data_IF_604262501075
#
_entry.id   IF_604262501075
#
_cell.length_a   1.000
_cell.length_b   1.000
_cell.length_c   1.000
_cell.angle_alpha   90.00
_cell.angle_beta   90.00
_cell.angle_gamma   90.00
#
_symmetry.space_group_name_H-M   'P 1'
#
loop_
_entity.id
_entity.type
_entity.pdbx_description
1 polymer ?
#
# COMPACT_ATOMS: atom_id res chain seq x y z
N UNK A 1 -0.60 26.40 -5.43
CA UNK A 1 -1.24 25.11 -5.76
C UNK A 1 -1.79 24.46 -4.13
N UNK A 2 -1.21 24.26 -3.14
CA UNK A 2 -1.61 23.90 -1.52
C UNK A 2 -3.03 24.44 -1.69
N UNK A 3 -3.26 25.53 -1.61
CA UNK A 3 -4.64 26.22 -1.04
C UNK A 3 -5.59 25.43 -1.80
N UNK A 4 -5.12 25.33 -3.15
CA UNK A 4 -6.73 24.85 -4.40
C UNK A 4 -6.61 23.46 -4.14
N UNK A 5 -5.57 22.71 -3.56
CA UNK A 5 -5.60 21.35 -3.65
C UNK A 5 -6.40 21.19 -2.17
N UNK A 6 -6.34 22.20 -1.35
CA UNK A 6 -7.10 21.93 -0.18
C UNK A 6 -8.70 21.84 -0.06
N UNK A 7 -8.60 23.10 -0.96
CA UNK A 7 -10.06 23.72 -1.24
C UNK A 7 -10.74 22.53 -1.86
N UNK A 8 -10.02 22.22 -2.91
CA UNK A 8 -10.37 21.65 -3.97
C UNK A 8 -10.99 19.91 -3.19
N UNK A 9 -10.24 19.39 -2.36
CA UNK A 9 -10.23 18.70 -1.23
C UNK A 9 -11.46 18.62 -0.56
N UNK A 10 -11.29 19.47 0.25
CA UNK A 10 -13.02 19.86 0.96
C UNK A 10 -14.27 20.08 -0.25
N UNK A 11 -13.77 20.89 -0.66
CA UNK A 11 -15.40 21.13 -2.28
C UNK A 11 -15.88 19.73 -2.70
N UNK A 12 -14.78 18.60 -3.12
CA UNK A 12 -15.39 17.33 -3.49
C UNK A 12 -15.32 16.38 -2.70
N UNK A 13 -15.02 16.51 -1.28
CA UNK A 13 -15.43 15.48 0.04
C UNK A 13 -17.09 16.27 0.22
N UNK A 14 -17.56 17.57 0.56
CA UNK A 14 -19.02 17.93 0.75
C UNK A 14 -19.46 17.08 -0.26
N UNK A 15 -19.15 17.63 -1.98
CA UNK A 15 -20.01 16.97 -2.88
C UNK A 15 -20.12 15.43 -2.85
N UNK A 16 -19.02 14.74 -2.46
CA UNK A 16 -19.66 13.15 -2.23
C UNK A 16 -20.76 12.98 -1.03
N UNK A 17 -20.59 13.44 -0.22
CA UNK A 17 -21.19 13.28 1.04
C UNK A 17 -22.59 13.92 0.98
N UNK A 18 -22.84 15.09 0.28
CA UNK A 18 -23.96 15.72 -0.20
C UNK A 18 -24.71 14.66 -1.31
N UNK A 19 -24.02 13.94 -2.55
CA UNK A 19 -24.46 13.03 -3.41
C UNK A 19 -24.87 11.85 -2.65
N UNK A 20 -24.43 11.03 -1.99
CA UNK A 20 -24.35 9.78 -0.90
C UNK A 20 -25.33 9.82 -0.52
N UNK A 21 -25.54 10.90 0.56
CA UNK A 21 -26.89 11.00 1.25
C UNK A 21 -28.20 11.39 0.68
N UNK A 22 -28.28 12.48 -0.84
CA UNK A 22 -29.10 12.06 -1.41
C UNK A 22 -30.14 11.55 -1.87
N UNK A 23 -31.72 11.21 -2.78
CA UNK A 23 -31.74 9.96 -3.07
C UNK A 23 -31.33 9.16 -4.08
N UNK A 24 -30.26 9.86 -4.90
CA UNK A 24 -29.38 9.56 -6.09
C UNK A 24 -28.31 8.22 -5.32
N UNK A 25 -28.06 8.68 -3.86
CA UNK A 25 -26.85 7.74 -3.32
C UNK A 25 -27.82 6.84 -2.85
N UNK A 26 -28.62 6.84 -2.57
CA UNK A 26 -29.87 5.95 -1.84
C UNK A 26 -30.22 4.57 -2.81
N UNK A 27 -30.51 4.93 -3.82
CA UNK A 27 -30.64 4.16 -5.39
C UNK A 27 -29.20 3.81 -5.72
N UNK A 28 -28.19 4.21 -5.53
CA UNK A 28 -26.65 3.59 -6.21
C UNK A 28 -26.95 2.38 -5.01
N UNK A 29 -26.78 2.60 -3.17
CA UNK A 29 -26.99 1.35 -2.32
C UNK A 29 -27.87 0.43 -2.69
N UNK A 30 -29.27 0.35 -3.23
CA UNK A 30 -30.09 -0.73 -3.44
C UNK A 30 -29.63 -1.75 -4.97
N UNK A 31 -28.79 -0.72 -5.76
CA UNK A 31 -28.45 -2.00 -6.61
C UNK A 31 -27.09 -2.35 -6.22
N UNK A 32 -26.46 -1.81 -5.62
CA UNK A 32 -25.07 -2.61 -5.03
C UNK A 32 -26.05 -3.82 -4.00
N UNK A 33 -26.33 -4.06 -3.12
CA UNK A 33 -26.95 -4.94 -2.54
C UNK A 33 -27.93 -6.10 -3.53
N UNK A 34 -28.68 -5.61 -4.46
CA UNK A 34 -29.69 -6.38 -5.02
C UNK A 34 -29.85 -5.10 -6.49
N UNK A 35 -29.49 -5.72 -7.82
CA UNK A 35 -29.93 -5.09 -8.98
C UNK A 35 -30.54 -5.42 -9.49
N UNK A 36 -31.22 -6.80 -9.40
CA UNK A 36 -32.23 -7.28 -10.04
C UNK A 36 -33.77 -6.96 -9.74
N UNK A 37 -33.83 -6.57 -8.42
CA UNK A 37 -34.61 -5.97 -7.15
C UNK A 37 -34.58 -4.71 -7.39
N UNK A 38 -33.56 -3.79 -7.84
CA UNK A 38 -33.64 -2.11 -8.16
C UNK A 38 -34.39 -1.99 -9.58
N UNK A 39 -34.15 -2.88 -9.89
CA UNK A 39 -34.50 -3.14 -11.80
C UNK A 39 -36.33 -2.97 -12.20
N UNK A 40 -36.82 -4.26 -11.17
CA UNK A 40 -38.02 -4.49 -10.87
C UNK A 40 -38.46 -3.09 -10.30
N UNK A 41 -37.89 -2.96 -9.24
CA UNK A 41 -38.85 -1.13 -8.76
C UNK A 41 -38.80 -0.08 -9.57
N UNK A 42 -38.42 -0.22 -11.20
CA UNK A 42 -38.82 1.07 -12.28
C UNK A 42 -36.98 1.86 -12.09
N UNK A 43 -35.77 1.47 -11.18
CA UNK A 43 -34.74 2.11 -11.52
C UNK A 43 -33.88 1.75 -12.87
N UNK A 44 -33.78 2.86 -13.33
CA UNK A 44 -32.32 2.87 -14.82
C UNK A 44 -31.08 2.13 -14.15
N UNK A 45 -30.52 1.13 -13.85
CA UNK A 45 -29.57 0.81 -13.48
C UNK A 45 -28.07 1.21 -14.08
N UNK A 46 -28.57 0.78 -15.23
CA UNK A 46 -27.18 1.16 -16.30
C UNK A 46 -27.16 2.89 -16.52
N UNK A 47 -27.94 3.92 -16.25
CA UNK A 47 -27.81 5.08 -16.54
C UNK A 47 -27.04 5.51 -15.01
N UNK A 48 -27.51 5.17 -13.99
CA UNK A 48 -27.24 4.91 -12.61
C UNK A 48 -25.78 5.24 -12.51
N UNK A 49 -25.63 3.50 -13.10
CA UNK A 49 -23.88 3.00 -13.04
C UNK A 49 -23.01 3.83 -13.80
N UNK A 50 -23.61 4.00 -15.38
CA UNK A 50 -22.71 5.01 -15.86
C UNK A 50 -22.41 6.63 -15.14
N UNK A 51 -23.71 7.12 -14.55
CA UNK A 51 -23.48 8.43 -13.93
C UNK A 51 -22.55 8.34 -12.89
N UNK A 52 -22.25 7.52 -11.93
CA UNK A 52 -21.19 7.23 -11.05
C UNK A 52 -19.82 6.87 -11.80
N UNK A 53 -20.00 5.88 -12.61
CA UNK A 53 -18.75 5.34 -13.37
C UNK A 53 -18.15 7.52 -13.76
N UNK A 54 -19.41 8.29 -15.07
CA UNK A 54 -18.55 9.46 -15.52
C UNK A 54 -18.46 10.59 -14.41
N UNK A 55 -18.74 10.53 -12.95
CA UNK A 55 -18.56 11.37 -11.69
C UNK A 55 -17.39 10.97 -11.10
N UNK A 56 -17.04 9.43 -10.74
CA UNK A 56 -15.37 9.18 -10.47
C UNK A 56 -14.45 9.53 -11.38
N UNK A 57 -14.86 9.31 -12.85
CA UNK A 57 -13.50 9.51 -13.91
C UNK A 57 -13.47 11.17 -14.04
N UNK A 58 -14.32 12.12 -13.53
CA UNK A 58 -14.36 13.25 -14.01
C UNK A 58 -13.20 14.09 -12.36
N UNK A 59 -14.13 13.28 -11.14
CA UNK A 59 -13.05 13.52 -10.24
C UNK A 59 -11.58 13.49 -9.92
N UNK A 60 -11.01 11.67 -10.91
CA UNK A 60 -10.10 11.46 -11.15
C UNK A 60 -9.20 12.48 -12.44
N UNK A 61 -9.98 12.80 -13.31
CA UNK A 61 -9.18 13.48 -14.16
C UNK A 61 -8.64 14.93 -13.90
N UNK A 62 -9.85 15.67 -12.73
CA UNK A 62 -9.42 16.83 -12.17
C UNK A 62 -8.24 16.61 -11.55
N UNK A 63 -7.70 15.63 -10.48
CA UNK A 63 -6.84 15.55 -9.59
C UNK A 63 -5.95 15.39 -10.39
N UNK A 64 -5.95 14.17 -11.48
CA UNK A 64 -4.71 14.33 -12.16
C UNK A 64 -4.18 15.15 -12.98
N UNK A 65 -4.91 16.24 -13.17
CA UNK A 65 -4.81 17.74 -13.87
C UNK A 65 -3.90 18.83 -12.85
N UNK A 66 -4.88 18.66 -11.93
CA UNK A 66 -3.76 19.44 -10.29
C UNK A 66 -2.03 18.63 -10.07
N UNK A 67 -2.18 17.49 -10.36
CA UNK A 67 -1.14 16.27 -9.91
C UNK A 67 -0.13 16.88 -11.03
N UNK A 68 -0.47 16.58 -12.21
CA UNK A 68 0.67 17.32 -13.80
C UNK A 68 0.60 18.51 -13.40
N UNK A 69 -0.11 19.43 -12.91
CA UNK A 69 0.22 20.91 -12.75
C UNK A 69 1.28 20.88 -11.35
N UNK A 70 1.70 20.10 -10.32
CA UNK A 70 2.57 20.16 -9.26
C UNK A 70 3.68 19.14 -9.98
N UNK A 71 3.87 18.29 -10.98
CA UNK A 71 4.91 17.98 -11.31
C UNK A 71 5.89 19.04 -12.01
N UNK A 72 5.68 20.19 -12.68
CA UNK A 72 6.18 21.03 -13.22
C UNK A 72 6.67 20.77 -14.75
N UNK A 73 6.69 19.67 -15.23
CA UNK A 73 7.32 18.95 -16.33
C UNK A 73 6.47 17.26 -16.31
N UNK A 74 7.14 16.80 -17.75
CA UNK A 74 6.91 15.33 -17.68
C UNK A 74 8.57 14.58 -17.83
N UNK A 75 8.22 13.60 -17.02
CA UNK A 75 10.03 12.36 -17.01
C UNK A 75 9.47 11.50 -17.18
N UNK A 76 9.65 10.37 -18.07
CA UNK A 76 9.73 9.28 -18.27
C UNK A 76 9.37 8.54 -16.72
N UNK A 77 10.58 9.16 -15.72
CA UNK A 77 10.16 8.59 -14.46
C UNK A 77 9.27 8.65 -13.87
N UNK A 78 8.65 9.59 -13.91
CA UNK A 78 7.28 9.89 -13.40
C UNK A 78 5.99 9.28 -12.72
N UNK A 79 6.20 8.61 -14.66
CA UNK A 79 5.52 7.15 -14.90
C UNK A 79 5.50 5.58 -14.36
N UNK A 80 6.70 5.56 -13.95
CA UNK A 80 6.96 4.48 -13.20
C UNK A 80 5.73 3.85 -12.30
N UNK A 81 5.67 2.72 -12.18
CA UNK A 81 4.13 2.06 -11.53
C UNK A 81 4.58 2.40 -10.08
N UNK A 82 5.73 1.72 -9.37
CA UNK A 82 6.22 1.89 -8.41
C UNK A 82 6.20 3.43 -7.78
N UNK A 83 6.06 4.21 -8.76
CA UNK A 83 6.04 5.74 -8.13
C UNK A 83 4.49 6.66 -8.46
N UNK A 84 4.17 5.90 -9.23
CA UNK A 84 2.13 6.40 -9.27
C UNK A 84 1.29 5.39 -9.17
N UNK A 85 0.72 4.09 -9.45
CA UNK A 85 -0.37 3.24 -10.02
C UNK A 85 -0.32 2.82 -8.44
N UNK A 86 1.02 1.96 -7.92
CA UNK A 86 1.05 1.30 -6.61
C UNK A 86 0.85 2.05 -5.36
N UNK A 87 1.27 3.67 -5.26
CA UNK A 87 1.15 4.20 -4.34
C UNK A 87 -0.61 4.80 -4.48
N UNK A 88 -1.38 4.71 -5.41
CA UNK A 88 -2.70 5.17 -5.09
C UNK A 88 -3.80 3.64 -4.60
N UNK A 89 -2.70 2.75 -4.95
CA UNK A 89 -3.62 1.54 -4.82
C UNK A 89 -3.01 1.13 -3.10
N UNK A 90 -2.18 1.58 -2.51
CA UNK A 90 -1.49 1.35 -1.12
C UNK A 90 -2.10 2.42 -0.14
N UNK A 91 -2.42 3.48 -0.90
CA UNK A 91 -3.59 4.59 -0.46
C UNK A 91 -5.07 4.33 -0.47
N UNK A 92 -5.31 3.32 -1.14
CA UNK A 92 -6.77 2.96 -1.40
C UNK A 92 -7.17 1.64 -0.51
N UNK A 93 -5.91 1.12 -0.23
CA UNK A 93 -5.68 -0.49 0.92
C UNK A 93 -5.69 0.06 1.97
N UNK A 94 -5.01 0.49 2.27
CA UNK A 94 -5.08 1.65 3.79
C UNK A 94 -6.20 2.31 4.35
N UNK A 95 -7.13 3.17 3.18
CA UNK A 95 -7.28 3.91 3.35
C UNK A 95 -8.87 3.44 3.85
N UNK A 96 -9.26 2.34 2.86
CA UNK A 96 -10.49 1.19 3.09
C UNK A 96 -11.94 1.71 2.01
N UNK A 97 -12.05 0.38 1.02
CA UNK A 97 -12.84 1.00 0.41
C UNK A 97 -14.13 1.47 -0.53
N UNK A 98 -14.19 1.60 1.39
CA UNK A 98 -16.16 2.40 1.30
C UNK A 98 -16.39 3.53 2.08
N UNK A 99 -15.03 4.11 3.07
CA UNK A 99 -15.74 5.17 3.56
C UNK A 99 -14.64 6.64 2.87
N UNK A 100 -14.95 7.52 3.00
CA UNK A 100 -14.67 8.98 2.25
C UNK A 100 -13.61 9.33 3.35
N UNK A 101 -13.98 9.20 4.83
CA UNK A 101 -12.74 9.49 5.16
C UNK A 101 -11.58 8.65 6.01
N UNK A 102 -11.91 7.31 5.41
CA UNK A 102 -10.69 6.17 5.87
C UNK A 102 -9.84 6.90 4.49
N UNK A 103 -10.35 6.84 3.29
CA UNK A 103 -9.69 7.36 1.90
C UNK A 103 -8.84 8.83 2.05
N UNK A 104 -8.95 9.56 2.97
CA UNK A 104 -8.55 10.67 3.11
C UNK A 104 -7.46 10.18 3.77
N UNK A 105 -7.61 9.55 5.24
CA UNK A 105 -6.62 9.16 5.77
C UNK A 105 -5.48 8.15 5.27
N UNK A 106 -6.01 7.21 4.58
CA UNK A 106 -4.99 6.32 3.88
C UNK A 106 -3.96 7.20 3.11
N UNK A 107 -4.78 8.26 2.19
CA UNK A 107 -3.97 9.38 1.16
C UNK A 107 -3.21 9.93 2.18
N UNK A 108 -3.49 10.51 3.43
CA UNK A 108 -2.04 11.13 3.89
C UNK A 108 -1.23 10.13 4.27
N UNK A 109 -1.78 9.28 5.31
CA UNK A 109 -0.17 8.35 5.69
C UNK A 109 0.76 7.67 4.42
N UNK A 110 0.07 7.64 3.11
CA UNK A 110 1.36 7.39 1.73
C UNK A 110 1.93 8.46 1.54
N UNK A 111 0.97 10.09 1.75
CA UNK A 111 1.91 10.96 1.33
C UNK A 111 3.47 11.40 2.67
N UNK A 112 2.80 11.23 3.85
CA UNK A 112 3.61 11.42 4.73
C UNK A 112 4.71 10.53 4.75
N UNK A 113 4.21 9.27 4.64
CA UNK A 113 5.32 8.21 4.36
C UNK A 113 6.44 8.74 3.03
N UNK A 114 5.92 8.94 2.01
CA UNK A 114 6.83 9.18 0.82
C UNK A 114 7.46 10.74 1.30
N UNK A 115 6.99 11.63 2.04
CA UNK A 115 7.94 12.45 2.30
C UNK A 115 8.98 12.24 3.48
N UNK A 116 8.71 11.26 4.06
CA UNK A 116 10.08 10.74 5.04
C UNK A 116 11.24 10.06 4.22
N UNK A 117 10.00 9.09 2.73
CA UNK A 117 11.75 8.52 2.16
C UNK A 117 12.45 9.51 1.41
N UNK A 118 11.60 10.53 0.79
CA UNK A 118 11.77 11.92 0.33
C UNK A 118 13.34 12.44 1.23
N UNK A 119 13.57 12.64 2.40
CA UNK A 119 13.79 13.20 3.39
C UNK A 119 15.31 12.02 3.63
N UNK A 120 15.56 10.89 3.56
CA UNK A 120 16.23 10.12 3.75
C UNK A 120 16.92 10.04 2.23
N UNK A 121 16.29 9.58 1.17
CA UNK A 121 17.15 10.10 0.37
C UNK A 121 17.81 10.95 -0.21
N UNK A 122 17.32 12.22 0.22
CA UNK A 122 18.17 13.69 0.20
C UNK A 122 19.16 13.57 1.76
N UNK A 123 19.41 13.03 2.44
CA UNK A 123 19.95 12.69 3.71
C UNK A 123 21.68 11.84 3.05
N UNK A 124 21.13 11.17 1.78
CA UNK A 124 22.24 9.93 1.48
C UNK A 124 23.80 10.64 0.24
N UNK A 125 22.52 11.86 0.52
CA UNK A 125 23.41 13.17 -0.81
C UNK A 125 24.87 13.39 -0.49
N UNK A 126 24.87 13.80 1.15
CA UNK A 126 26.76 14.02 1.54
C UNK A 126 26.49 13.40 2.87
N UNK A 127 27.90 12.58 3.62
CA UNK A 127 27.86 12.56 4.79
C UNK A 127 27.70 13.54 5.91
N UNK A 128 27.71 14.89 5.71
CA UNK A 128 27.02 15.75 7.17
C UNK A 128 25.72 15.96 6.71
N UNK A 129 24.97 15.35 6.16
CA UNK A 129 23.65 15.73 6.09
C UNK A 129 22.86 14.60 7.45
N UNK A 130 21.81 15.35 8.40
CA UNK A 130 21.55 14.69 9.27
C UNK A 130 20.23 13.54 8.60
N UNK A 131 20.65 12.30 8.82
CA UNK A 131 19.88 10.95 8.65
C UNK A 131 20.89 10.74 7.73
N UNK A 132 21.65 10.64 7.51
CA UNK A 132 22.97 9.93 6.44
C UNK A 132 23.28 8.62 7.25
N UNK A 133 23.52 8.61 8.21
CA UNK A 133 23.85 6.71 8.85
C UNK A 133 22.37 6.42 9.38
N UNK A 134 21.22 6.73 8.69
CA UNK A 134 19.64 5.98 8.90
C UNK A 134 19.57 5.83 7.62
N UNK A 135 19.99 6.54 7.23
CA UNK A 135 19.46 6.08 5.84
C UNK A 135 20.23 4.61 5.35
N UNK A 136 21.73 4.81 5.00
CA UNK A 136 22.83 4.00 5.04
C UNK A 136 22.31 2.83 5.43
N UNK A 137 22.11 2.59 7.16
CA UNK A 137 21.92 1.58 7.91
C UNK A 137 20.72 0.69 7.30
N UNK A 138 19.89 1.17 6.72
CA UNK A 138 18.33 0.59 6.06
C UNK A 138 18.67 0.48 5.03
N UNK A 139 19.48 1.45 3.90
CA UNK A 139 20.44 0.76 2.83
C UNK A 139 21.16 -0.85 3.26
N UNK A 140 21.60 -1.09 3.78
CA UNK A 140 22.74 -1.80 4.11
C UNK A 140 21.71 -3.36 4.67
N UNK A 141 20.38 -2.94 5.00
CA UNK A 141 19.79 -3.94 5.76
C UNK A 141 18.52 -4.52 4.12
N UNK A 142 18.53 -3.80 3.61
CA UNK A 142 17.98 -4.38 2.14
C UNK A 142 18.84 -4.75 1.08
N UNK A 143 20.35 -4.58 1.37
CA UNK A 143 21.14 -4.75 0.62
C UNK A 143 21.37 -6.46 1.33
N UNK A 144 21.53 -6.36 2.59
CA UNK A 144 21.59 -7.82 3.33
C UNK A 144 20.38 -8.32 2.77
N UNK A 145 19.45 -8.20 2.82
CA UNK A 145 18.02 -9.69 2.51
C UNK A 145 18.39 -9.47 1.12
N UNK A 146 18.89 -8.90 0.05
CA UNK A 146 18.43 -9.05 -1.65
C UNK A 146 19.72 -9.73 -1.37
N UNK A 147 21.16 -9.47 -1.15
CA UNK A 147 22.38 -10.20 -1.96
C UNK A 147 23.29 -11.07 -0.79
N UNK A 148 22.88 -10.81 0.93
CA UNK A 148 22.80 -11.58 1.56
C UNK A 148 24.38 -11.08 1.99
N UNK A 149 25.04 -10.13 2.20
CA UNK A 149 25.91 -9.08 2.75
C UNK A 149 26.09 -9.00 4.09
N UNK A 150 26.83 -8.41 4.75
CA UNK A 150 27.22 -7.83 5.78
C UNK A 150 26.27 -7.20 6.57
N UNK A 151 25.76 -7.49 7.82
CA UNK A 151 24.47 -6.54 8.27
C UNK A 151 25.64 -5.88 9.72
N UNK A 152 25.31 -4.47 9.83
CA UNK A 152 25.88 -3.70 10.66
C UNK A 152 26.31 -4.11 12.64
N UNK A 153 25.09 -4.81 12.42
CA UNK A 153 25.31 -5.43 13.75
C UNK A 153 25.25 -7.31 13.94
N UNK A 154 24.71 -7.81 12.85
CA UNK A 154 25.09 -9.36 12.69
C UNK A 154 25.97 -9.38 11.91
N UNK A 155 27.57 -9.55 11.68
CA UNK A 155 28.59 -9.75 10.57
C UNK A 155 28.40 -11.15 10.40
N UNK A 156 28.68 -11.64 9.35
CA UNK A 156 29.02 -13.03 8.74
C UNK A 156 27.33 -14.07 8.57
N UNK A 157 26.36 -13.17 9.21
CA UNK A 157 25.07 -14.34 8.84
C UNK A 157 24.06 -14.25 8.12
N UNK A 158 24.38 -14.79 6.50
CA UNK A 158 23.14 -14.36 5.50
C UNK A 158 21.79 -14.88 6.18
N UNK A 159 20.61 -14.09 4.70
CA UNK A 159 19.25 -14.00 5.21
C UNK A 159 18.70 -15.53 5.35
N UNK A 160 19.08 -16.45 4.48
CA UNK A 160 18.98 -17.80 4.87
C UNK A 160 19.15 -18.88 6.21
N UNK A 161 20.01 -18.59 6.92
CA UNK A 161 20.73 -18.63 8.42
C UNK A 161 19.77 -18.12 9.11
N UNK A 162 19.37 -16.89 8.97
CA UNK A 162 18.28 -15.98 10.16
C UNK A 162 17.23 -16.72 9.73
N UNK A 163 16.58 -16.89 9.02
CA UNK A 163 15.08 -17.90 8.73
C UNK A 163 15.42 -19.03 9.39
N UNK A 164 16.43 -19.95 9.11
CA UNK A 164 16.49 -21.35 9.47
C UNK A 164 16.71 -21.36 10.92
N UNK A 165 17.33 -20.10 11.70
CA UNK A 165 17.59 -19.64 13.73
C UNK A 165 15.96 -19.39 13.69
N UNK A 166 15.12 -18.64 12.77
CA UNK A 166 14.34 -18.63 13.48
C UNK A 166 13.19 -19.25 13.50
N UNK A 167 13.35 -20.37 12.15
CA UNK A 167 12.49 -21.55 12.29
C UNK A 167 13.09 -22.56 13.38
N UNK A 168 14.14 -22.62 13.68
CA UNK A 168 14.76 -23.80 14.65
C UNK A 168 13.98 -23.04 16.70
N UNK A 169 14.02 -21.54 16.28
CA UNK A 169 14.01 -20.86 17.71
C UNK A 169 12.53 -21.02 17.90
N UNK A 170 11.39 -21.21 16.88
CA UNK A 170 10.10 -21.33 16.61
C UNK A 170 9.68 -23.02 17.36
N UNK A 171 10.58 -23.79 16.98
CA UNK A 171 10.27 -25.24 17.29
C UNK A 171 10.81 -25.38 18.63
N UNK A 172 11.49 -24.48 19.54
CA UNK A 172 12.49 -24.49 20.86
C UNK A 172 11.01 -24.15 21.51
N UNK A 173 9.97 -22.83 21.08
CA UNK A 173 8.68 -22.25 21.59
C UNK A 173 7.99 -22.99 21.40
N UNK A 174 7.85 -23.96 20.71
CA UNK A 174 6.19 -24.38 20.46
C UNK A 174 5.57 -24.22 19.53
N UNK A 175 5.89 -22.68 18.90
CA UNK A 175 5.01 -21.85 18.24
C UNK A 175 4.96 -22.21 16.64
N UNK A 176 3.42 -22.73 16.72
CA UNK A 176 3.80 -23.23 14.90
C UNK A 176 4.13 -22.08 13.45
N UNK A 177 3.22 -21.01 13.75
CA UNK A 177 3.25 -20.05 13.09
C UNK A 177 4.79 -19.66 12.78
N UNK A 178 5.81 -19.39 14.19
CA UNK A 178 7.00 -18.59 14.01
C UNK A 178 8.11 -20.20 13.10
N UNK A 179 7.77 -21.14 13.09
CA UNK A 179 8.50 -22.45 12.73
C UNK A 179 8.03 -22.56 11.00
N UNK A 180 6.53 -22.28 10.66
CA UNK A 180 6.56 -21.77 9.24
C UNK A 180 6.77 -20.51 8.63
N UNK A 181 7.17 -19.73 9.36
CA UNK A 181 7.27 -18.40 8.46
C UNK A 181 9.00 -18.90 8.59
N UNK A 182 9.92 -19.12 9.69
CA UNK A 182 10.96 -19.44 9.21
C UNK A 182 11.23 -20.16 8.54
N UNK A 183 10.37 -21.80 8.28
CA UNK A 183 10.58 -22.59 6.63
C UNK A 183 10.49 -21.70 5.70
N UNK A 184 9.56 -20.70 5.41
CA UNK A 184 9.00 -20.41 4.28
C UNK A 184 9.70 -19.45 3.90
N UNK A 185 9.89 -18.70 4.87
CA UNK A 185 11.33 -17.38 4.40
C UNK A 185 12.92 -18.19 4.23
N UNK A 186 13.35 -19.52 4.96
CA UNK A 186 14.43 -19.74 4.65
C UNK A 186 14.43 -20.84 3.02
N UNK A 187 13.41 -21.45 2.91
CA UNK A 187 12.84 -21.53 1.37
C UNK A 187 13.26 -20.83 0.37
N UNK A 188 12.42 -19.50 0.15
CA UNK A 188 12.29 -18.44 -0.43
C UNK A 188 13.50 -17.70 -0.71
N UNK A 189 14.62 -17.68 0.38
CA UNK A 189 15.64 -17.11 0.04
C UNK A 189 17.01 -18.01 -0.78
N UNK A 190 16.29 -19.46 0.40
CA UNK A 190 17.29 -20.77 -0.56
C UNK A 190 17.38 -20.47 -2.03
N UNK A 191 15.46 -20.93 -2.51
CA UNK A 191 15.61 -20.66 -4.06
C UNK A 191 15.78 -19.42 -4.60
N UNK A 192 15.62 -18.06 -3.99
CA UNK A 192 16.56 -16.51 -5.12
C UNK A 192 18.20 -17.28 -5.05
N UNK A 193 18.75 -17.92 -4.16
CA UNK A 193 20.18 -18.39 -3.76
C UNK A 193 20.69 -19.37 -5.31
N UNK A 194 19.53 -20.04 -5.38
CA UNK A 194 20.13 -21.10 -6.57
C UNK A 194 19.44 -20.76 -7.44
N UNK A 195 18.28 -19.98 -7.92
CA UNK A 195 17.73 -19.11 -9.23
C UNK A 195 18.38 -17.97 -9.65
N UNK A 196 18.74 -17.05 -8.80
CA UNK A 196 19.25 -16.07 -9.22
C UNK A 196 20.46 -16.45 -8.90
N UNK A 197 21.32 -17.26 -10.01
CA UNK A 197 22.76 -17.36 -9.56
C UNK A 197 23.37 -16.02 -10.36
N UNK A 198 25.18 -15.37 -10.08
CA UNK A 198 25.27 -13.88 -10.01
C UNK A 198 24.76 -13.48 -11.75
N UNK A 199 24.77 -14.50 -12.93
CA UNK A 199 24.22 -13.72 -13.54
C UNK A 199 22.87 -13.70 -14.23
N UNK A 200 22.33 -13.85 -13.17
CA UNK A 200 20.89 -12.72 -13.48
C UNK A 200 21.40 -11.52 -12.87
N UNK A 201 22.23 -10.98 -11.90
CA UNK A 201 22.39 -9.75 -11.77
C UNK A 201 23.30 -8.85 -12.38
N UNK A 202 24.13 -9.63 -13.61
CA UNK A 202 24.83 -9.58 -14.31
C UNK A 202 23.89 -8.83 -15.53
N UNK A 203 22.79 -9.59 -15.90
CA UNK A 203 22.09 -9.08 -17.25
C UNK A 203 20.98 -8.54 -16.74
N UNK A 204 20.55 -8.47 -15.71
CA UNK A 204 19.37 -7.67 -15.08
C UNK A 204 20.13 -5.60 -14.64
N UNK A 205 21.51 -5.80 -14.73
CA UNK A 205 21.94 -4.33 -13.94
C UNK A 205 22.95 -4.13 -14.94
N UNK A 206 22.86 -3.17 -15.83
CA UNK A 206 23.61 -2.98 -17.30
C UNK A 206 24.94 -2.46 -16.43
N UNK A 207 26.08 -3.13 -16.31
CA UNK A 207 26.87 -2.43 -14.80
C UNK A 207 27.14 -3.06 -13.68
N UNK A 208 26.57 -4.39 -13.41
CA UNK A 208 26.91 -5.28 -12.23
C UNK A 208 27.29 -4.72 -11.19
N UNK A 209 26.75 -3.78 -10.49
CA UNK A 209 26.64 -3.04 -9.16
C UNK A 209 25.36 -3.29 -8.70
N UNK A 210 25.12 -3.45 -7.72
CA UNK A 210 23.62 -3.74 -7.06
C UNK A 210 23.85 -2.08 -6.28
N UNK A 211 23.19 -1.48 -7.14
CA UNK A 211 22.96 0.03 -7.19
C UNK A 211 21.30 0.04 -6.05
N UNK A 212 21.50 -0.88 -4.30
CA UNK A 212 20.60 -0.55 -4.12
C UNK A 212 20.04 1.00 -3.95
N UNK A 213 19.56 1.20 -4.21
CA UNK A 213 18.63 2.56 -4.31
C UNK A 213 17.66 2.39 -3.63
N UNK A 214 17.42 4.15 -3.10
CA UNK A 214 16.59 3.80 -1.69
C UNK A 214 14.92 3.70 -2.43
N UNK A 215 14.56 3.44 -4.05
CA UNK A 215 13.45 3.42 -4.82
C UNK A 215 13.38 2.26 -4.52
N UNK A 216 14.03 1.27 -4.77
CA UNK A 216 13.86 0.06 -4.49
C UNK A 216 13.07 -0.39 -2.93
N UNK A 217 13.75 -0.19 -1.90
CA UNK A 217 13.33 -0.05 -0.48
C UNK A 217 12.07 0.49 -0.51
N UNK A 218 11.89 1.76 -0.53
CA UNK A 218 10.34 2.26 -0.46
C UNK A 218 9.15 1.59 -1.82
N UNK A 219 9.76 0.46 -2.67
CA UNK A 219 8.70 -0.18 -3.37
C UNK A 219 8.40 -1.85 -2.21
N UNK A 220 9.41 -2.16 -1.55
CA UNK A 220 9.22 -3.12 -0.57
C UNK A 220 8.45 -2.94 0.51
N UNK A 221 8.96 -1.93 0.96
CA UNK A 221 8.16 -1.30 2.57
C UNK A 221 6.52 -0.88 1.89
N UNK A 222 6.56 -0.37 1.02
CA UNK A 222 5.03 -0.51 0.46
C UNK A 222 4.03 -1.75 0.18
N UNK A 223 4.79 -2.52 -0.58
CA UNK A 223 4.62 -3.90 -0.34
C UNK A 223 4.06 -4.51 0.86
N UNK A 224 5.01 -4.51 2.23
CA UNK A 224 4.81 -4.64 3.46
C UNK A 224 3.65 -4.07 3.91
N UNK A 225 3.77 -2.42 3.91
CA UNK A 225 2.22 -2.19 4.20
C UNK A 225 1.18 -2.54 3.90
N UNK A 226 1.48 -2.88 2.37
CA UNK A 226 0.32 -3.50 1.78
C UNK A 226 -0.06 -4.61 2.91
N UNK A 227 0.57 -5.92 2.44
CA UNK A 227 0.28 -7.17 2.95
C UNK A 227 0.01 -6.77 4.73
N UNK A 228 0.55 -6.27 5.65
CA UNK A 228 0.16 -5.73 7.13
C UNK A 228 -0.96 -5.01 6.93
N UNK A 229 -1.44 -4.19 6.40
CA UNK A 229 -2.55 -3.93 5.99
C UNK A 229 -3.94 -4.54 5.57
N UNK A 230 -3.73 -5.87 4.61
CA UNK A 230 -4.65 -6.50 4.49
C UNK A 230 -4.32 -7.55 5.37
N UNK A 231 -3.70 -8.27 6.47
CA UNK A 231 -3.25 -9.16 7.07
C UNK A 231 -4.58 -9.04 8.40
N UNK A 232 -3.99 -7.28 8.68
CA UNK A 232 -4.97 -6.90 9.89
C UNK A 232 -6.41 -6.01 10.09
N UNK A 233 -5.94 -5.31 9.00
CA UNK A 233 -7.97 -4.77 8.37
C UNK A 233 -8.13 -4.78 6.70
N UNK A 234 -8.52 -6.05 6.50
CA UNK A 234 -9.52 -6.48 5.25
C UNK A 234 -10.42 -5.49 4.76
N UNK A 235 -11.22 -4.60 5.71
CA UNK A 235 -12.07 -3.52 5.40
C UNK A 235 -11.61 -2.03 5.60
N UNK A 236 -10.03 -2.09 5.91
CA UNK A 236 -9.35 -0.76 5.83
C UNK A 236 -9.65 -0.11 7.81
N UNK A 237 -9.04 0.65 7.71
CA UNK A 237 -8.83 1.74 9.37
C UNK A 237 -9.94 1.99 9.80
N UNK A 238 -10.69 2.18 8.95
CA UNK A 238 -12.80 2.43 9.34
C UNK A 238 -13.81 1.79 8.69
N UNK A 239 -14.12 1.17 9.17
CA UNK A 239 -15.39 0.30 8.69
C UNK A 239 -16.67 0.92 8.25
N UNK A 240 -17.30 0.41 7.06
CA UNK A 240 -18.67 1.35 6.68
C UNK A 240 -19.58 0.63 7.26
N UNK A 241 -19.56 -0.44 7.64
CA UNK A 241 -21.09 -0.76 8.54
C UNK A 241 -20.51 -0.72 10.00
N UNK A 242 -21.37 0.05 10.73
CA UNK A 242 -21.76 -0.39 12.52
C UNK A 242 -21.45 -1.57 12.69
N UNK A 243 -20.98 -2.30 13.44
CA UNK A 243 -20.78 -3.04 14.19
C UNK A 243 -22.51 -3.96 14.26
N UNK A 244 -22.45 -4.89 13.90
CA UNK A 244 -24.10 -5.63 13.65
C UNK A 244 -24.04 -6.23 15.07
N UNK A 245 -24.76 -5.48 16.09
CA UNK A 245 -25.08 -6.80 17.31
C UNK A 245 -25.08 -7.67 16.98
N UNK A 246 -24.73 -8.96 17.68
CA UNK A 246 -24.90 -10.12 17.99
C UNK A 246 -26.22 -10.41 17.89
N UNK A 247 -26.36 -11.30 16.80
CA UNK A 247 -27.90 -12.13 16.42
C UNK A 247 -28.55 -13.00 18.29
N UNK A 248 -29.63 -12.49 18.80
CA UNK A 248 -29.70 -13.22 20.35
C UNK A 248 -29.95 -14.42 19.58
N UNK A 249 -29.12 -15.46 20.27
CA UNK A 249 -29.24 -16.76 19.92
C UNK A 249 -30.57 -17.43 20.09
N UNK A 250 -31.80 -17.56 19.17
CA UNK A 250 -32.81 -18.56 19.25
C UNK A 250 -32.61 -19.73 20.56
N UNK A 251 -33.01 -19.33 21.56
CA UNK A 251 -32.95 -20.50 22.93
C UNK A 251 -32.80 -19.39 23.87
N UNK A 252 -32.90 -18.69 24.33
CA UNK A 252 -32.60 -17.48 25.82
C UNK A 252 -34.60 -17.32 25.54
N UNK A 253 -35.41 -18.36 25.60
CA UNK A 253 -36.39 -18.15 26.23
C UNK A 253 -36.75 -19.53 27.31
N UNK A 254 -36.33 -19.32 28.62
CA UNK A 254 -36.79 -20.32 29.15
C UNK A 254 -37.51 -19.35 30.71
#
# INVERSE_FOLDING_TARGET
LAIIGVVSLIMIWWLLETLLKSPWGRILRSIREDEEVAQHHGHDVLTHKAASLALGAAIAAFAGALWAWKLTGFQPSFMAPAKSTFLVWAAFIVGGAANNKGMVVGAFIIVLMEFVFNVLVAGQGSSDLPLHETAAKIDQLFEWLVTGSDLWFWPHVSPTETFLLLAALGLLINKSALVEMGISGAAVFMATYLLMGERSIDESFIGGSILANMAYVKVFLIGCLILFSLKYNAKGILPEVPVRPPRPMEGDEG
#
